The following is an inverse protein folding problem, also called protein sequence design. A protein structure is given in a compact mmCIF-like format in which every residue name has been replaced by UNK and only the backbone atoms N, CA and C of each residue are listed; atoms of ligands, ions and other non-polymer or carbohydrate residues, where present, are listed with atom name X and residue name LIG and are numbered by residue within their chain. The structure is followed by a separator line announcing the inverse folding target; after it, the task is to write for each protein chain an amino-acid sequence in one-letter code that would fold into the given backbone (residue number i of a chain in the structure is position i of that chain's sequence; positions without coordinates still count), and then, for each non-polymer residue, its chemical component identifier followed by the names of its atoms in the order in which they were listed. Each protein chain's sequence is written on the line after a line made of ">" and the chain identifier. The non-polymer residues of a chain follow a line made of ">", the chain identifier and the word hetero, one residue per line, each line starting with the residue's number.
data_IF_800808936396
#
_entry.id   IF_800808936396
#
_cell.length_a   1.000
_cell.length_b   1.000
_cell.length_c   1.000
_cell.angle_alpha   90.00
_cell.angle_beta   90.00
_cell.angle_gamma   90.00
#
_symmetry.space_group_name_H-M   'P 1'
#
loop_
_entity.id
_entity.type
_entity.pdbx_description
1 polymer ?
#
# COMPACT_ATOMS: atom_id res chain seq x y z
N UNK A 1 -21.34 -54.21 -0.20
CA UNK A 1 -21.07 -52.85 -0.86
C UNK A 1 -21.10 -51.75 0.00
N UNK A 2 -20.56 -51.05 1.09
CA UNK A 2 -20.69 -50.29 2.03
C UNK A 2 -19.33 -49.93 2.16
N UNK A 3 -19.27 -48.49 1.32
CA UNK A 3 -17.88 -47.70 1.67
C UNK A 3 -18.07 -46.73 2.54
N UNK A 4 -17.95 -47.20 3.80
CA UNK A 4 -17.90 -46.23 5.12
C UNK A 4 -16.52 -45.29 4.89
N UNK A 5 -17.06 -44.05 4.32
CA UNK A 5 -16.68 -42.62 4.13
C UNK A 5 -16.04 -42.65 5.64
N UNK A 6 -15.06 -42.57 6.40
CA UNK A 6 -13.87 -42.31 7.00
C UNK A 6 -13.50 -41.05 6.72
N UNK A 7 -14.17 -40.60 7.93
CA UNK A 7 -14.22 -38.65 7.91
C UNK A 7 -12.70 -38.87 8.52
N UNK A 8 -11.72 -38.47 7.30
CA UNK A 8 -10.43 -37.66 7.99
C UNK A 8 -10.29 -36.50 8.41
N UNK A 9 -10.50 -37.24 10.09
CA UNK A 9 -10.28 -35.96 11.54
C UNK A 9 -8.93 -35.57 11.50
N UNK A 10 -8.69 -34.49 10.92
CA UNK A 10 -8.08 -33.52 11.55
C UNK A 10 -7.89 -33.02 12.77
N UNK A 11 -6.96 -34.04 13.73
CA UNK A 11 -7.00 -33.01 15.53
C UNK A 11 -6.59 -31.64 15.49
N UNK A 12 -5.96 -31.03 14.79
CA UNK A 12 -5.90 -29.39 14.92
C UNK A 12 -5.18 -29.02 13.65
N UNK A 13 -5.69 -27.45 13.91
CA UNK A 13 -5.43 -26.67 12.39
C UNK A 13 -4.59 -25.26 13.14
N UNK A 14 -3.53 -24.96 13.01
CA UNK A 14 -2.72 -23.39 13.16
C UNK A 14 -2.83 -22.54 12.26
N UNK A 15 -2.77 -21.67 12.28
CA UNK A 15 -2.89 -20.68 10.99
C UNK A 15 -1.92 -19.85 11.41
N UNK A 16 -1.22 -19.08 11.05
CA UNK A 16 -0.21 -18.21 11.60
C UNK A 16 0.51 -17.22 10.29
N UNK A 17 0.94 -15.77 10.15
CA UNK A 17 0.74 -14.80 9.48
C UNK A 17 2.68 -14.70 9.21
N UNK A 18 2.93 -14.28 8.54
CA UNK A 18 4.55 -14.00 8.43
C UNK A 18 4.77 -13.09 7.56
N UNK A 19 5.39 -12.03 8.15
CA UNK A 19 6.01 -11.16 7.08
C UNK A 19 7.29 -11.38 6.30
N UNK A 20 7.21 -11.76 4.73
CA UNK A 20 8.16 -11.75 4.90
C UNK A 20 9.17 -10.41 3.85
N UNK A 21 10.00 -10.12 4.57
CA UNK A 21 11.34 -8.74 4.37
C UNK A 21 11.77 -9.50 3.08
N UNK A 22 12.29 -8.61 1.99
CA UNK A 22 12.88 -8.56 1.13
C UNK A 22 14.34 -8.94 2.04
N UNK A 23 15.22 -10.37 0.79
CA UNK A 23 16.50 -10.26 1.13
C UNK A 23 17.07 -11.10 2.27
N UNK A 24 16.00 -11.71 3.24
CA UNK A 24 16.14 -12.51 4.53
C UNK A 24 15.94 -13.92 4.12
N UNK A 25 16.56 -14.83 5.16
CA UNK A 25 15.55 -16.18 5.20
C UNK A 25 14.63 -16.43 5.91
N UNK A 26 13.86 -16.88 5.33
CA UNK A 26 12.60 -17.22 5.83
C UNK A 26 12.35 -18.49 6.85
N UNK A 27 11.92 -18.55 8.16
CA UNK A 27 12.11 -19.52 9.24
C UNK A 27 10.82 -20.16 9.25
N UNK A 28 9.81 -21.01 8.90
CA UNK A 28 8.68 -21.43 9.08
C UNK A 28 9.20 -22.50 10.30
N UNK A 29 8.52 -22.75 11.12
CA UNK A 29 8.36 -23.88 12.21
C UNK A 29 7.45 -24.24 12.62
N UNK A 30 7.47 -25.86 12.30
CA UNK A 30 6.19 -26.63 12.21
C UNK A 30 6.92 -27.79 13.74
N UNK A 31 5.41 -27.61 14.77
CA UNK A 31 5.44 -28.55 15.74
C UNK A 31 4.93 -29.51 15.16
N UNK A 32 5.49 -31.22 15.92
CA UNK A 32 4.95 -32.31 15.77
C UNK A 32 5.21 -32.91 16.85
N UNK A 33 3.81 -33.15 16.82
CA UNK A 33 3.51 -34.15 18.07
C UNK A 33 3.88 -35.86 18.12
N UNK A 34 4.11 -35.83 18.75
CA UNK A 34 5.28 -37.38 19.14
C UNK A 34 3.91 -38.33 19.65
N UNK A 35 4.24 -39.45 18.54
CA UNK A 35 2.88 -40.06 18.49
C UNK A 35 3.57 -41.38 19.47
N UNK A 36 2.85 -42.26 20.46
CA UNK A 36 3.15 -43.15 20.97
C UNK A 36 3.43 -44.44 21.20
N UNK A 37 2.74 -44.74 19.44
CA UNK A 37 2.52 -45.88 18.86
C UNK A 37 3.50 -46.78 18.34
N UNK A 38 4.28 -47.49 19.08
CA UNK A 38 5.68 -47.97 19.08
C UNK A 38 5.60 -48.66 17.35
N UNK A 39 5.16 -48.58 16.53
CA UNK A 39 5.09 -49.51 14.89
C UNK A 39 4.65 -48.56 13.92
N UNK A 40 4.29 -47.01 14.05
CA UNK A 40 3.80 -46.39 12.98
C UNK A 40 4.97 -45.13 12.78
N UNK A 41 5.37 -44.75 11.15
CA UNK A 41 6.30 -44.11 11.23
C UNK A 41 5.73 -42.48 10.80
N UNK A 42 6.12 -41.74 11.37
CA UNK A 42 5.79 -40.41 11.51
C UNK A 42 6.56 -39.39 10.30
N UNK A 43 6.07 -39.29 8.76
CA UNK A 43 6.60 -38.09 8.45
C UNK A 43 6.13 -36.79 8.24
N UNK A 44 6.48 -35.74 7.84
CA UNK A 44 6.60 -34.49 7.62
C UNK A 44 6.65 -33.71 6.59
N UNK A 45 5.50 -33.79 5.81
CA UNK A 45 5.85 -33.07 4.43
C UNK A 45 5.38 -31.09 4.56
N UNK A 46 6.30 -30.56 3.54
CA UNK A 46 5.80 -29.33 3.35
C UNK A 46 5.21 -28.76 2.16
N UNK A 47 4.06 -28.43 1.90
CA UNK A 47 3.58 -27.66 0.90
C UNK A 47 3.93 -26.18 0.55
N UNK A 48 3.51 -25.62 -0.36
CA UNK A 48 3.32 -24.13 -0.97
C UNK A 48 2.31 -24.42 -1.70
N UNK A 49 1.26 -23.71 -1.75
CA UNK A 49 0.46 -23.60 -2.61
C UNK A 49 -0.34 -24.95 -2.71
N UNK A 50 -0.35 -25.65 -1.90
CA UNK A 50 -0.92 -27.12 -2.19
C UNK A 50 0.50 -28.07 -2.98
N UNK A 51 1.02 -27.69 -3.55
CA UNK A 51 2.03 -28.52 -4.26
C UNK A 51 3.23 -28.91 -3.13
N UNK A 52 3.33 -30.45 -3.12
CA UNK A 52 4.69 -30.82 -2.36
C UNK A 52 5.68 -30.09 -2.81
N UNK A 53 6.41 -29.25 -1.65
CA UNK A 53 8.03 -28.79 -1.86
C UNK A 53 8.82 -29.83 -0.93
N UNK A 54 8.63 -30.49 -0.44
CA UNK A 54 9.38 -31.53 0.65
C UNK A 54 8.68 -32.61 1.25
N UNK A 55 9.35 -33.59 0.71
CA UNK A 55 8.78 -34.90 1.33
C UNK A 55 10.01 -35.45 2.26
N UNK A 56 9.55 -35.54 3.47
CA UNK A 56 10.83 -36.03 4.42
C UNK A 56 10.84 -37.63 4.33
N UNK A 57 10.14 -38.12 3.68
CA UNK A 57 10.37 -39.76 3.68
C UNK A 57 11.42 -39.93 2.47
N UNK A 58 12.28 -39.68 1.70
CA UNK A 58 12.71 -39.19 0.44
C UNK A 58 13.96 -39.01 1.07
N UNK A 59 14.84 -39.81 2.04
CA UNK A 59 16.77 -39.43 2.58
C UNK A 59 17.12 -38.13 3.02
N UNK A 60 17.46 -37.76 4.17
CA UNK A 60 18.09 -36.46 4.80
C UNK A 60 19.04 -36.02 3.95
N UNK A 61 19.51 -36.55 2.65
CA UNK A 61 21.04 -35.80 1.97
C UNK A 61 20.17 -35.05 0.71
N UNK A 62 18.87 -35.78 0.56
CA UNK A 62 18.29 -35.30 -0.48
C UNK A 62 18.00 -34.09 -0.84
N UNK A 63 17.46 -33.06 0.45
CA UNK A 63 16.43 -31.96 0.67
C UNK A 63 17.00 -30.79 0.47
N UNK A 64 18.55 -30.90 0.35
CA UNK A 64 19.21 -29.11 -0.19
C UNK A 64 19.24 -29.03 -1.59
N UNK A 65 17.68 -28.89 -1.71
CA UNK A 65 17.51 -28.17 -2.83
C UNK A 65 17.85 -26.52 -2.43
N UNK A 66 19.04 -25.87 -3.40
CA UNK A 66 19.39 -24.39 -3.23
C UNK A 66 18.65 -23.46 -2.16
N UNK A 67 17.43 -23.63 -2.54
CA UNK A 67 16.73 -22.47 -1.75
C UNK A 67 16.14 -23.47 -0.31
N UNK A 68 15.53 -24.38 -0.29
CA UNK A 68 14.68 -24.93 0.79
C UNK A 68 16.19 -25.62 1.80
N UNK A 69 16.03 -25.65 2.83
CA UNK A 69 16.69 -26.39 4.03
C UNK A 69 15.90 -26.93 5.19
N UNK A 70 15.63 -28.28 5.63
CA UNK A 70 14.72 -29.26 6.37
C UNK A 70 16.23 -28.83 7.77
N UNK A 71 15.85 -28.03 8.31
CA UNK A 71 16.64 -28.01 10.25
C UNK A 71 15.65 -29.35 10.70
N UNK A 72 16.10 -29.99 11.43
CA UNK A 72 15.62 -30.32 12.82
C UNK A 72 16.15 -29.78 14.26
N UNK A 73 15.72 -29.16 14.79
CA UNK A 73 15.75 -28.36 15.94
C UNK A 73 15.77 -29.27 17.32
N UNK A 74 14.72 -29.82 17.39
CA UNK A 74 14.46 -30.82 18.12
C UNK A 74 13.69 -32.03 17.74
N UNK A 75 13.49 -32.98 18.55
CA UNK A 75 12.42 -34.61 17.85
C UNK A 75 10.68 -33.71 18.13
N UNK A 76 10.45 -32.67 17.95
CA UNK A 76 9.08 -31.80 17.98
C UNK A 76 8.66 -30.76 17.14
N UNK A 77 10.39 -29.89 16.88
CA UNK A 77 9.93 -29.20 15.66
C UNK A 77 11.29 -29.25 14.68
N UNK A 78 10.19 -29.02 13.21
CA UNK A 78 10.68 -28.90 11.92
C UNK A 78 10.78 -27.80 11.81
N UNK A 79 12.25 -26.76 11.54
CA UNK A 79 11.69 -25.76 10.72
C UNK A 79 11.99 -26.03 8.90
N UNK A 80 11.83 -25.13 8.57
CA UNK A 80 11.71 -24.98 7.16
C UNK A 80 12.29 -23.53 7.00
N UNK A 81 13.74 -23.41 6.45
CA UNK A 81 14.63 -22.36 6.29
C UNK A 81 14.65 -22.02 4.47
N UNK A 82 13.22 -20.91 3.89
CA UNK A 82 14.37 -20.80 2.50
C UNK A 82 15.12 -19.30 2.85
N UNK A 83 16.34 -19.63 2.55
CA UNK A 83 17.22 -19.05 1.82
C UNK A 83 17.30 -18.11 0.85
N UNK A 84 17.25 -16.83 0.36
CA UNK A 84 16.75 -15.57 -0.01
C UNK A 84 16.05 -15.52 -0.90
N UNK A 85 15.29 -15.24 0.31
CA UNK A 85 13.56 -15.46 -0.52
C UNK A 85 13.24 -14.28 -0.94
N UNK A 86 12.75 -14.77 -1.83
CA UNK A 86 11.95 -13.94 -3.19
C UNK A 86 10.64 -13.40 -2.98
N UNK A 87 9.95 -12.29 -4.04
CA UNK A 87 8.36 -11.63 -3.53
C UNK A 87 7.55 -13.15 -3.87
N UNK A 88 8.14 -14.26 -5.24
CA UNK A 88 7.76 -15.16 -5.80
C UNK A 88 7.31 -16.55 -4.51
N UNK A 89 8.21 -16.22 -3.03
CA UNK A 89 8.16 -17.37 -2.08
C UNK A 89 6.61 -16.98 -1.42
N UNK A 90 5.75 -15.70 -1.61
CA UNK A 90 4.93 -15.55 -1.09
C UNK A 90 3.63 -16.33 -1.42
N UNK A 91 2.94 -16.92 -0.35
CA UNK A 91 1.78 -17.94 -0.82
C UNK A 91 1.78 -18.46 0.66
N UNK A 92 1.11 -19.14 0.40
CA UNK A 92 0.49 -20.20 1.83
C UNK A 92 1.13 -21.12 1.94
N UNK A 93 1.86 -21.66 2.84
CA UNK A 93 2.47 -22.82 3.19
C UNK A 93 1.94 -23.88 4.33
N UNK A 94 2.21 -25.38 3.93
CA UNK A 94 1.63 -26.31 5.43
C UNK A 94 2.52 -27.21 5.39
N UNK A 95 2.88 -27.23 6.42
CA UNK A 95 3.53 -28.50 7.31
C UNK A 95 2.33 -29.42 8.12
N UNK A 96 2.51 -30.80 7.00
CA UNK A 96 1.68 -31.90 7.14
C UNK A 96 2.39 -33.14 8.00
N UNK A 97 2.35 -33.16 9.38
CA UNK A 97 2.08 -34.78 10.13
C UNK A 97 1.46 -35.73 9.70
N UNK A 98 1.83 -36.52 8.54
CA UNK A 98 1.40 -38.18 8.40
C UNK A 98 1.78 -38.84 8.95
N UNK A 99 1.18 -39.70 9.39
CA UNK A 99 1.18 -41.24 9.92
C UNK A 99 0.76 -42.40 8.91
N UNK A 100 2.17 -43.27 8.56
CA UNK A 100 2.44 -44.47 7.96
C UNK A 100 1.75 -45.38 8.78
N UNK A 101 0.84 -46.00 7.95
CA UNK A 101 -0.41 -46.84 9.45
C UNK A 101 0.27 -48.17 8.22
N UNK A 102 -0.09 -48.41 6.91
CA UNK A 102 0.64 -49.46 6.00
C UNK A 102 0.84 -49.19 4.80
N UNK A 103 1.57 -49.96 3.71
CA UNK A 103 2.06 -49.23 2.47
C UNK A 103 1.04 -48.24 1.72
N UNK A 104 -0.06 -48.47 1.85
CA UNK A 104 -1.12 -47.72 1.02
C UNK A 104 -1.92 -46.99 1.94
N UNK A 105 -1.67 -47.00 3.21
CA UNK A 105 -2.76 -46.27 4.04
C UNK A 105 -2.07 -44.93 4.96
N UNK A 106 -2.28 -44.00 4.29
CA UNK A 106 -1.67 -42.34 5.73
C UNK A 106 -2.90 -41.96 6.03
N UNK A 107 -2.44 -41.28 6.91
CA UNK A 107 -3.48 -40.69 8.03
C UNK A 107 -2.52 -39.18 8.27
N UNK A 108 -3.13 -38.09 7.79
CA UNK A 108 -2.88 -36.67 8.40
C UNK A 108 -3.15 -36.36 9.53
N UNK A 109 -2.08 -35.99 10.81
CA UNK A 109 -2.32 -36.39 11.91
C UNK A 109 -2.42 -34.77 12.43
N UNK A 110 -1.65 -33.80 11.92
CA UNK A 110 -1.61 -32.60 12.33
C UNK A 110 -1.06 -31.85 11.06
N UNK A 111 -1.84 -30.41 10.83
CA UNK A 111 -1.73 -29.68 9.63
C UNK A 111 -1.23 -28.23 9.92
N UNK A 112 -0.21 -27.81 9.90
CA UNK A 112 -0.01 -26.45 10.52
C UNK A 112 0.03 -25.29 9.26
N UNK A 113 -0.49 -24.49 8.86
CA UNK A 113 -0.65 -23.52 8.04
C UNK A 113 0.25 -22.10 8.05
N UNK A 114 0.37 -21.34 7.09
CA UNK A 114 1.28 -20.39 7.24
C UNK A 114 0.83 -19.37 6.31
N UNK A 115 0.56 -18.36 6.30
CA UNK A 115 0.44 -17.30 5.30
C UNK A 115 1.68 -16.21 5.49
N UNK A 116 2.25 -16.43 4.15
CA UNK A 116 3.77 -16.11 3.88
C UNK A 116 3.08 -14.72 3.07
N UNK A 117 3.16 -13.44 3.19
CA UNK A 117 2.81 -12.34 3.17
C UNK A 117 4.06 -11.06 2.65
N UNK A 118 3.71 -10.81 1.18
CA UNK A 118 4.99 -9.62 1.66
C UNK A 118 4.48 -8.45 1.91
N UNK A 119 5.14 -7.44 2.93
CA UNK A 119 4.54 -6.12 3.02
C UNK A 119 4.26 -5.62 1.73
N UNK A 120 2.80 -5.01 1.27
CA UNK A 120 2.00 -4.08 0.67
C UNK A 120 3.41 -3.07 0.09
N UNK A 121 3.62 -2.66 -1.50
CA UNK A 121 4.06 -1.63 -1.64
C UNK A 121 3.44 -1.09 -2.81
N UNK A 122 3.11 0.33 -2.41
CA UNK A 122 2.28 0.85 -3.51
C UNK A 122 3.05 1.69 -4.39
N UNK A 123 2.71 2.36 -5.62
CA UNK A 123 3.47 3.76 -6.55
C UNK A 123 2.11 4.06 -7.20
N UNK A 124 2.70 5.51 -7.30
CA UNK A 124 1.67 6.55 -8.22
C UNK A 124 2.28 6.24 -9.69
N UNK A 125 1.31 6.09 -10.62
CA UNK A 125 1.83 5.97 -12.04
C UNK A 125 1.32 7.07 -12.90
N UNK A 126 0.80 8.16 -12.18
CA UNK A 126 1.13 9.12 -12.75
C UNK A 126 2.30 10.10 -12.33
N UNK A 127 2.62 10.23 -11.30
CA UNK A 127 3.75 10.55 -10.47
C UNK A 127 5.07 10.01 -9.90
N UNK A 128 6.19 10.49 -10.32
CA UNK A 128 7.66 10.02 -10.35
C UNK A 128 7.47 8.97 -8.31
N UNK A 129 8.73 8.65 -8.16
CA UNK A 129 8.69 7.93 -6.84
C UNK A 129 8.54 9.04 -5.43
N UNK A 130 8.75 10.03 -5.96
CA UNK A 130 8.98 11.21 -4.94
C UNK A 130 8.25 12.38 -4.94
N UNK A 131 6.91 12.60 -5.66
CA UNK A 131 5.91 13.64 -5.59
C UNK A 131 5.15 13.07 -4.67
N UNK A 132 5.70 14.51 -3.13
CA UNK A 132 5.15 14.50 -1.53
C UNK A 132 4.14 16.17 -2.12
N UNK A 133 3.88 16.58 -2.82
CA UNK A 133 2.67 17.80 -3.11
C UNK A 133 2.64 18.07 -4.25
N UNK A 134 1.30 18.40 -4.97
CA UNK A 134 1.30 18.87 -6.18
C UNK A 134 0.34 19.98 -5.95
N UNK A 135 0.48 21.07 -7.04
CA UNK A 135 -0.23 21.77 -6.85
C UNK A 135 -1.45 22.37 -7.97
N UNK A 136 -2.55 22.49 -8.19
CA UNK A 136 -3.80 23.01 -9.01
C UNK A 136 -4.37 23.67 -9.14
N UNK A 137 -5.03 25.20 -9.71
CA UNK A 137 -5.49 25.64 -10.21
C UNK A 137 -6.97 25.28 -9.61
N UNK A 138 -8.01 26.27 -8.54
CA UNK A 138 -9.15 26.22 -8.71
C UNK A 138 -10.48 25.69 -9.60
N UNK A 139 -11.04 25.01 -9.53
CA UNK A 139 -11.64 24.72 -10.52
C UNK A 139 -11.38 23.65 -11.79
N UNK A 140 -9.86 23.63 -11.50
CA UNK A 140 -9.13 22.77 -12.63
C UNK A 140 -9.53 20.93 -12.61
N UNK A 141 -9.22 20.14 -13.19
CA UNK A 141 -9.25 18.30 -13.26
C UNK A 141 -8.30 18.11 -12.27
N UNK A 142 -8.00 17.37 -11.26
CA UNK A 142 -6.95 16.79 -10.33
C UNK A 142 -7.50 15.31 -10.85
N UNK A 143 -6.03 14.64 -10.66
CA UNK A 143 -6.21 12.88 -11.18
C UNK A 143 -5.34 12.40 -10.26
N UNK A 144 -4.82 10.80 -9.53
CA UNK A 144 -4.17 10.31 -9.00
C UNK A 144 -4.38 8.82 -9.01
N UNK A 145 -3.59 8.32 -9.61
CA UNK A 145 -3.55 6.82 -9.97
C UNK A 145 -2.52 6.10 -9.23
N UNK A 146 -2.95 5.07 -8.32
CA UNK A 146 -2.37 4.25 -7.50
C UNK A 146 -2.31 2.59 -7.74
N UNK A 147 -1.42 2.03 -7.67
CA UNK A 147 -1.23 0.22 -8.01
C UNK A 147 -0.24 -0.02 -7.02
N UNK A 148 -0.28 -1.35 -6.85
CA UNK A 148 0.80 -2.42 -6.31
C UNK A 148 2.33 -2.42 -7.15
N UNK A 149 3.34 -2.04 -6.72
CA UNK A 149 4.60 -2.72 -7.19
C UNK A 149 4.81 -4.06 -7.91
N UNK A 150 3.75 -5.12 -7.76
CA UNK A 150 4.39 -5.93 -7.68
C UNK A 150 3.17 -6.84 -7.54
N UNK A 151 2.26 -7.97 -8.32
CA UNK A 151 1.31 -9.41 -7.79
C UNK A 151 1.67 -9.68 -6.34
N UNK A 152 2.77 -9.93 -6.05
CA UNK A 152 3.10 -10.47 -4.98
C UNK A 152 2.97 -9.38 -3.34
N UNK A 153 2.71 -7.95 -4.04
CA UNK A 153 2.72 -7.35 -3.07
C UNK A 153 0.62 -6.91 -2.51
N UNK A 154 0.21 -7.60 -3.97
CA UNK A 154 -1.43 -7.56 -3.81
C UNK A 154 -1.66 -8.58 -3.22
N UNK A 155 -1.21 -9.72 -2.86
CA UNK A 155 -1.65 -11.14 -2.47
C UNK A 155 -2.21 -10.84 -1.19
N UNK A 156 -3.86 -11.00 -0.23
CA UNK A 156 -4.35 -10.70 0.59
C UNK A 156 -4.23 -9.20 0.57
N UNK A 157 -3.89 -8.37 0.19
CA UNK A 157 -3.94 -6.72 0.25
C UNK A 157 -4.81 -6.11 -0.36
N UNK A 158 -6.27 -5.22 0.60
CA UNK A 158 -6.61 -4.51 -0.09
C UNK A 158 -6.02 -2.70 -0.34
N UNK A 159 -6.04 -2.38 -1.71
CA UNK A 159 -5.76 -0.94 -2.05
C UNK A 159 -6.81 -0.18 -1.75
N UNK A 160 -6.83 0.63 -1.01
CA UNK A 160 -7.37 2.09 -0.91
C UNK A 160 -7.20 3.46 -0.91
N UNK A 161 -8.35 4.58 -1.01
CA UNK A 161 -7.83 6.05 -1.58
C UNK A 161 -8.22 6.52 -0.01
N UNK A 162 -7.52 7.66 0.52
CA UNK A 162 -7.56 8.42 1.92
C UNK A 162 -7.24 9.40 1.45
N UNK A 163 -8.00 10.39 2.18
CA UNK A 163 -7.95 11.75 2.12
C UNK A 163 -7.79 12.17 4.12
N UNK A 164 -6.88 12.66 4.44
CA UNK A 164 -6.29 13.31 5.84
C UNK A 164 -6.08 14.85 5.80
N UNK A 165 -7.50 15.29 6.37
CA UNK A 165 -7.59 17.00 6.61
C UNK A 165 -6.55 16.88 7.59
N UNK A 166 -5.60 17.36 7.48
CA UNK A 166 -5.21 18.57 8.37
C UNK A 166 -5.72 18.84 9.92
N UNK A 167 -5.37 17.73 10.69
CA UNK A 167 -6.17 17.57 12.24
C UNK A 167 -5.71 19.44 12.54
N UNK A 168 -7.18 20.02 12.35
CA UNK A 168 -7.57 21.07 13.45
C UNK A 168 -6.43 20.86 14.81
N UNK A 169 -5.44 21.94 15.00
CA UNK A 169 -4.29 22.01 15.79
C UNK A 169 -5.35 22.05 17.44
N UNK A 170 -5.77 21.29 17.96
CA UNK A 170 -6.27 21.28 19.30
C UNK A 170 -5.07 20.74 20.68
N UNK A 171 -4.32 20.15 20.39
CA UNK A 171 -2.94 19.78 21.09
C UNK A 171 -2.06 20.01 20.50
N UNK A 172 -1.09 21.05 21.20
CA UNK A 172 0.28 21.32 20.74
C UNK A 172 1.03 19.79 21.40
N UNK A 173 1.68 19.42 20.04
CA UNK A 173 3.00 18.76 20.11
C UNK A 173 3.92 19.40 19.03
N UNK A 174 4.63 20.19 19.60
CA UNK A 174 5.92 20.68 18.70
C UNK A 174 6.67 19.50 18.04
N UNK A 175 6.54 18.34 17.34
CA UNK A 175 7.91 18.33 16.54
C UNK A 175 8.48 18.73 15.31
N UNK A 176 9.57 19.66 15.51
CA UNK A 176 9.61 20.40 14.34
C UNK A 176 10.20 19.41 13.08
N UNK A 177 9.86 19.47 11.98
CA UNK A 177 10.56 18.33 10.89
C UNK A 177 10.22 17.10 10.56
N UNK A 178 10.18 17.21 9.18
CA UNK A 178 8.82 16.17 8.31
C UNK A 178 7.67 15.96 8.47
N UNK A 179 6.40 16.53 8.34
CA UNK A 179 4.91 16.68 8.91
C UNK A 179 4.78 15.61 7.00
N UNK A 180 5.81 15.16 6.03
CA UNK A 180 6.03 14.20 5.52
C UNK A 180 6.28 12.81 5.60
N UNK A 181 6.87 12.77 6.84
CA UNK A 181 7.41 11.26 7.11
C UNK A 181 6.49 10.68 8.31
N UNK A 182 5.77 9.96 8.29
CA UNK A 182 4.95 8.69 8.59
C UNK A 182 4.11 8.93 9.41
N UNK A 183 2.73 9.01 8.79
CA UNK A 183 1.18 8.88 9.45
C UNK A 183 1.57 7.22 9.44
N UNK A 184 1.75 7.16 10.99
CA UNK A 184 2.18 5.68 11.81
C UNK A 184 0.60 5.42 11.20
N UNK A 185 0.04 4.32 10.36
CA UNK A 185 -1.58 4.05 10.00
C UNK A 185 -1.66 2.53 11.32
N UNK A 186 -2.11 3.14 12.62
CA UNK A 186 -2.61 1.79 13.17
C UNK A 186 -3.66 1.15 12.77
N UNK A 187 -4.28 0.10 12.60
CA UNK A 187 -5.25 -0.66 11.79
C UNK A 187 -6.95 0.64 12.74
N UNK A 188 -6.81 0.93 13.79
CA UNK A 188 -7.59 1.67 14.52
C UNK A 188 -7.96 2.94 13.46
N UNK A 189 -6.65 4.00 13.27
CA UNK A 189 -6.82 4.75 12.79
C UNK A 189 -7.12 4.76 11.71
N UNK A 190 -6.77 3.64 10.44
CA UNK A 190 -7.10 3.42 9.38
C UNK A 190 -8.40 3.37 9.31
N UNK A 191 -9.68 2.73 10.20
CA UNK A 191 -10.93 2.84 9.86
C UNK A 191 -11.47 3.85 9.81
N UNK A 192 -11.26 5.07 11.33
CA UNK A 192 -11.40 6.37 11.31
C UNK A 192 -11.41 7.34 9.97
N UNK A 193 -10.04 6.73 9.40
CA UNK A 193 -10.05 8.00 7.99
C UNK A 193 -10.51 7.44 7.31
N UNK A 194 -10.59 6.25 6.59
CA UNK A 194 -11.63 5.37 6.09
C UNK A 194 -12.93 5.50 6.09
N UNK A 195 -13.47 5.95 6.93
CA UNK A 195 -14.98 6.43 7.35
C UNK A 195 -15.48 7.72 6.82
N UNK A 196 -13.83 8.80 7.46
CA UNK A 196 -13.85 9.96 7.33
C UNK A 196 -13.93 10.53 5.39
N UNK A 197 -13.23 9.51 4.79
CA UNK A 197 -13.06 9.74 3.57
C UNK A 197 -14.13 9.00 2.97
N UNK A 198 -14.93 8.38 3.53
CA UNK A 198 -16.22 7.83 2.53
C UNK A 198 -17.19 8.90 3.08
N UNK A 199 -16.92 9.53 3.67
CA UNK A 199 -17.94 10.76 4.69
C UNK A 199 -18.12 11.99 3.21
N UNK A 200 -16.73 12.45 3.29
CA UNK A 200 -16.10 13.21 2.33
C UNK A 200 -16.56 13.05 0.54
N UNK A 201 -16.09 11.41 0.34
CA UNK A 201 -16.90 11.20 -0.99
C UNK A 201 -18.02 11.54 -1.18
N UNK A 202 -18.99 11.40 0.02
CA UNK A 202 -20.62 11.13 -0.30
C UNK A 202 -20.92 12.45 -0.57
N UNK A 203 -20.20 13.49 0.38
CA UNK A 203 -20.83 15.50 0.17
C UNK A 203 -20.06 16.05 -0.99
N UNK A 204 -19.47 15.34 -1.97
CA UNK A 204 -18.50 15.73 -3.17
C UNK A 204 -19.19 14.81 -4.30
N UNK A 205 -20.13 13.63 -3.88
CA UNK A 205 -20.33 12.26 -5.11
C UNK A 205 -20.68 12.81 -6.46
N UNK A 206 -21.06 14.78 -6.75
CA UNK A 206 -20.87 15.11 -8.06
C UNK A 206 -19.68 15.39 -8.60
N UNK A 207 -18.44 15.61 -7.94
CA UNK A 207 -17.25 16.05 -8.89
C UNK A 207 -16.04 14.94 -8.47
N UNK A 208 -16.19 14.47 -7.26
CA UNK A 208 -14.85 13.05 -6.52
C UNK A 208 -15.47 11.84 -6.89
N UNK A 209 -14.78 11.23 -8.06
CA UNK A 209 -15.07 9.80 -8.31
C UNK A 209 -13.40 8.47 -8.22
N UNK A 210 -14.14 7.58 -7.60
CA UNK A 210 -12.79 6.61 -7.30
C UNK A 210 -13.27 5.37 -8.38
N UNK A 211 -12.51 4.84 -9.26
CA UNK A 211 -12.23 4.10 -9.73
C UNK A 211 -11.63 2.89 -9.63
N UNK A 212 -11.88 1.48 -9.45
CA UNK A 212 -10.85 0.72 -9.12
C UNK A 212 -10.92 -0.17 -10.37
N UNK A 213 -9.94 -0.62 -10.72
CA UNK A 213 -10.11 -1.42 -12.44
C UNK A 213 -8.92 -2.10 -12.51
N UNK A 214 -8.68 -3.37 -13.21
CA UNK A 214 -7.86 -4.49 -13.33
C UNK A 214 -6.57 -3.62 -14.62
N UNK A 215 -5.61 -2.94 -14.36
CA UNK A 215 -4.85 -3.15 -15.20
C UNK A 215 -3.87 -4.55 -15.76
N UNK A 216 -4.49 -5.40 -17.35
CA UNK A 216 -3.27 -5.80 -17.86
C UNK A 216 -2.44 -4.81 -18.68
N UNK A 217 -1.23 -5.30 -17.71
CA UNK A 217 0.32 -4.41 -18.18
C UNK A 217 0.65 -5.34 -19.55
N UNK A 218 0.85 -4.60 -20.37
CA UNK A 218 1.50 -4.46 -21.85
C UNK A 218 3.01 -4.91 -21.76
N UNK A 219 3.75 -6.54 -21.84
CA UNK A 219 4.91 -6.53 -21.65
C UNK A 219 5.86 -5.67 -21.77
N UNK A 220 6.36 -4.97 -21.68
CA UNK A 220 7.82 -4.20 -22.22
C UNK A 220 8.75 -5.56 -22.20
N UNK A 221 9.18 -5.37 -23.27
CA UNK A 221 10.28 -6.90 -23.43
C UNK A 221 11.42 -7.20 -22.74
N UNK A 222 11.57 -7.97 -21.89
CA UNK A 222 12.29 -9.11 -21.45
C UNK A 222 12.55 -10.51 -21.06
N UNK A 223 12.85 -11.13 -21.50
CA UNK A 223 12.44 -12.40 -21.19
C UNK A 223 11.35 -12.95 -20.93
N UNK A 224 11.47 -14.12 -21.99
CA UNK A 224 10.39 -15.35 -21.65
C UNK A 224 10.23 -16.06 -20.82
N UNK A 225 9.18 -15.77 -20.01
CA UNK A 225 8.75 -17.15 -19.28
C UNK A 225 6.86 -17.17 -19.37
N UNK A 226 6.33 -17.73 -19.79
CA UNK A 226 4.90 -18.39 -19.94
C UNK A 226 4.12 -17.77 -19.10
N UNK A 227 2.73 -17.09 -19.63
CA UNK A 227 1.37 -17.11 -18.43
C UNK A 227 1.40 -16.79 -17.22
N UNK A 228 1.42 -15.83 -17.21
CA UNK A 228 1.10 -14.58 -16.02
C UNK A 228 0.20 -13.48 -16.67
N UNK A 229 -0.73 -13.84 -16.19
CA UNK A 229 -2.01 -12.73 -16.47
C UNK A 229 -1.52 -11.37 -14.87
N UNK A 230 -0.81 -10.52 -15.58
CA UNK A 230 -0.23 -9.91 -14.31
C UNK A 230 -1.39 -9.09 -14.76
N UNK A 231 -2.80 -9.08 -13.91
CA UNK A 231 -3.63 -7.83 -13.28
C UNK A 231 -3.39 -7.51 -12.35
N UNK A 232 -2.97 -6.52 -12.25
CA UNK A 232 -2.37 -5.40 -11.49
C UNK A 232 -4.02 -4.53 -11.03
N UNK A 233 -4.45 -4.71 -9.94
CA UNK A 233 -5.21 -3.93 -9.40
C UNK A 233 -5.12 -2.06 -9.08
N UNK A 234 -5.58 -1.57 -9.88
CA UNK A 234 -5.00 -0.05 -10.01
C UNK A 234 -6.45 1.23 -9.59
N UNK A 235 -6.10 1.89 -8.27
CA UNK A 235 -7.30 2.70 -8.03
C UNK A 235 -7.02 4.07 -8.66
N UNK A 236 -7.70 5.01 -9.17
CA UNK A 236 -7.78 6.22 -9.57
C UNK A 236 -8.89 7.03 -8.92
N UNK A 237 -7.86 7.95 -8.34
CA UNK A 237 -9.05 9.15 -7.89
C UNK A 237 -9.22 10.43 -8.51
N UNK A 238 -10.11 10.46 -8.97
CA UNK A 238 -10.90 12.11 -10.43
C UNK A 238 -10.89 12.67 -9.36
N UNK A 239 -10.81 14.35 -9.28
CA UNK A 239 -11.74 15.49 -8.58
C UNK A 239 -11.78 16.38 -9.54
N UNK A 240 -13.17 16.25 -10.30
CA UNK A 240 -13.22 17.32 -11.43
C UNK A 240 -13.67 18.74 -10.30
N UNK A 241 -13.64 20.16 -11.17
CA UNK A 241 -13.77 21.23 -10.36
C UNK A 241 -13.49 21.60 -9.09
N UNK A 242 -11.84 21.46 -8.71
CA UNK A 242 -11.19 21.01 -7.49
C UNK A 242 -11.62 22.90 -6.66
N UNK A 243 -11.27 22.62 -5.40
CA UNK A 243 -11.93 23.26 -5.00
C UNK A 243 -10.65 23.72 -3.78
N UNK A 244 -10.84 24.72 -2.93
CA UNK A 244 -10.09 25.08 -2.05
C UNK A 244 -10.36 24.53 -0.50
N UNK A 245 -11.69 23.69 -0.28
CA UNK A 245 -11.85 22.92 0.45
C UNK A 245 -11.25 21.26 0.53
N UNK A 246 -10.72 20.96 -1.09
CA UNK A 246 -9.64 19.74 -1.25
C UNK A 246 -8.37 19.75 -0.35
N UNK A 247 -7.87 20.73 -0.12
CA UNK A 247 -6.27 21.18 0.44
C UNK A 247 -6.21 19.76 1.36
N UNK A 248 -5.27 19.97 1.57
CA UNK A 248 -4.89 18.14 2.48
C UNK A 248 -4.01 17.11 2.03
N UNK A 249 -4.27 15.87 2.57
CA UNK A 249 -3.21 15.19 2.23
C UNK A 249 -4.22 14.02 1.51
N UNK A 250 -4.25 13.66 0.25
CA UNK A 250 -4.70 12.84 -0.09
C UNK A 250 -3.60 11.57 -0.93
N UNK A 251 -4.22 10.40 -0.84
CA UNK A 251 -3.08 9.33 -0.91
C UNK A 251 -3.99 7.83 -0.97
N UNK A 252 -3.43 7.05 -1.43
CA UNK A 252 -3.38 5.50 -1.44
C UNK A 252 -2.68 4.95 -0.16
N UNK A 253 -3.43 3.91 0.31
CA UNK A 253 -2.66 2.93 1.32
C UNK A 253 -2.93 1.39 0.61
N UNK A 254 -1.90 0.38 0.55
CA UNK A 254 -1.99 -0.63 0.42
C UNK A 254 -1.99 -1.13 2.18
N UNK A 255 -3.19 -2.01 2.30
CA UNK A 255 -3.15 -2.84 3.73
C UNK A 255 -3.06 -4.23 3.20
N UNK A 256 -2.25 -5.13 4.08
CA UNK A 256 -2.58 -6.97 4.17
C UNK A 256 -2.60 -7.14 5.70
N UNK A 257 -2.87 -8.26 6.37
CA UNK A 257 -2.81 -8.99 7.88
C UNK A 257 -1.95 -8.94 8.24
N UNK A 258 -0.63 -8.53 7.95
CA UNK A 258 0.77 -8.39 8.70
C UNK A 258 1.31 -7.60 8.30
N UNK A 259 1.22 -5.54 7.64
CA UNK A 259 1.90 -4.84 7.17
C UNK A 259 1.20 -3.87 6.03
N UNK A 260 1.30 -2.70 6.39
CA UNK A 260 0.66 -1.45 5.25
C UNK A 260 1.81 -0.72 4.54
N UNK A 261 1.40 0.22 3.34
CA UNK A 261 2.40 0.90 2.77
C UNK A 261 1.28 2.15 2.58
N UNK A 262 1.74 3.22 2.55
CA UNK A 262 1.16 4.76 2.00
C UNK A 262 1.94 5.45 1.28
N UNK A 263 1.10 5.95 0.43
CA UNK A 263 1.24 6.86 -0.66
C UNK A 263 0.45 8.71 -0.27
N UNK A 264 0.81 9.17 0.39
CA UNK A 264 0.38 9.93 0.26
C UNK A 264 1.00 11.93 -0.08
N UNK A 265 -0.29 12.57 -0.59
CA UNK A 265 0.36 13.38 -1.52
C UNK A 265 -0.55 15.08 -0.94
N UNK A 266 0.49 15.59 -0.80
CA UNK A 266 -0.22 17.19 -0.25
C UNK A 266 -0.46 17.90 -1.52
N UNK A 267 -2.17 17.96 -1.34
CA UNK A 267 -3.01 18.71 -2.46
C UNK A 267 -2.80 20.30 -2.30
N UNK A 268 -2.52 20.79 -2.95
CA UNK A 268 -2.36 22.56 -2.68
C UNK A 268 -3.29 23.13 -4.19
N UNK A 269 -4.63 23.83 -3.42
CA UNK A 269 -5.46 24.56 -4.70
C UNK A 269 -4.63 25.93 -4.79
N UNK A 270 -4.62 26.46 -5.73
CA UNK A 270 -4.43 27.99 -6.21
C UNK A 270 -5.46 28.60 -6.75
N UNK A 271 -5.39 29.89 -6.31
CA UNK A 271 -6.38 31.00 -6.92
C UNK A 271 -5.89 31.24 -7.70
N UNK A 272 -6.44 31.24 -8.67
CA UNK A 272 -6.24 32.69 -9.89
C UNK A 272 -6.45 34.21 -9.77
N UNK A 273 -7.26 34.37 -9.17
CA UNK A 273 -7.75 35.80 -8.76
C UNK A 273 -6.81 36.16 -7.29
N UNK A 274 -6.20 35.42 -6.89
CA UNK A 274 -4.66 35.63 -6.03
C UNK A 274 -3.14 36.12 -6.58
N UNK A 275 -2.99 35.37 -8.19
CA UNK A 275 -2.55 35.88 -9.07
C UNK A 275 -2.61 37.10 -9.67
N UNK A 276 -3.77 37.72 -9.68
CA UNK A 276 -4.34 38.90 -10.05
C UNK A 276 -4.08 40.31 -9.10
N UNK A 277 -4.31 39.63 -7.79
CA UNK A 277 -3.59 41.00 -6.79
C UNK A 277 -2.38 41.80 -7.08
N UNK A 278 -1.58 41.24 -6.82
CA UNK A 278 0.53 42.29 -7.16
C UNK A 278 -0.08 43.10 -8.38
N UNK A 279 -0.88 42.28 -9.84
CA UNK A 279 -1.24 43.28 -10.79
C UNK A 279 -2.12 44.27 -10.55
N UNK A 280 -3.23 44.52 -9.63
CA UNK A 280 -4.28 45.37 -9.40
C UNK A 280 -3.36 46.69 -8.43
N UNK A 281 -2.62 46.22 -7.70
CA UNK A 281 -1.94 47.08 -6.85
C UNK A 281 -0.64 47.80 -7.81
N UNK A 282 0.15 47.34 -8.42
CA UNK A 282 0.92 47.89 -9.62
C UNK A 282 0.25 48.43 -10.12
N UNK A 283 -0.93 48.03 -10.86
CA UNK A 283 -1.69 49.04 -11.93
C UNK A 283 -2.82 50.42 -11.10
N UNK A 284 -3.24 50.06 -9.36
CA UNK A 284 -3.57 51.27 -9.13
C UNK A 284 -2.30 52.06 -8.54
N UNK A 285 -1.35 51.64 -7.97
CA UNK A 285 -0.15 52.61 -7.56
C UNK A 285 0.09 53.12 -8.98
N UNK A 286 0.55 52.89 -10.31
CA UNK A 286 1.06 53.19 -11.83
C UNK A 286 -0.21 54.56 -11.83
N UNK A 287 -1.27 54.26 -11.49
CA UNK A 287 -2.57 55.33 -11.83
C UNK A 287 -2.80 56.55 -10.98
N UNK A 288 -2.00 56.16 -9.73
CA UNK A 288 -2.02 57.06 -8.29
C UNK A 288 -0.46 58.21 -9.09
N UNK A 289 0.03 57.64 -9.19
CA UNK A 289 1.28 58.31 -9.84
C UNK A 289 1.24 59.14 -10.93
N UNK A 290 0.78 58.97 -11.96
CA UNK A 290 0.40 59.39 -12.86
C UNK A 290 -0.78 61.03 -12.64
N UNK A 291 -1.59 60.24 -11.59
CA UNK A 291 -2.33 61.59 -11.01
C UNK A 291 -1.66 62.35 -10.32
N UNK A 292 -0.95 62.11 -9.44
CA UNK A 292 0.27 63.21 -8.70
C UNK A 292 0.69 64.13 -9.86
N UNK A 293 1.67 63.39 -10.55
CA UNK A 293 2.69 64.06 -11.51
C UNK A 293 1.55 65.01 -12.24
N UNK A 294 0.35 64.79 -13.20
CA UNK A 294 -0.62 65.51 -13.62
C UNK A 294 -0.82 67.09 -12.37
N UNK A 295 -0.88 66.31 -11.37
CA UNK A 295 -1.65 67.52 -10.72
C UNK A 295 -0.28 68.89 -10.01
N UNK A 296 0.82 67.90 -10.20
CA UNK A 296 1.98 68.96 -10.05
C UNK A 296 2.09 69.43 -10.80
N UNK A 297 2.09 68.84 -12.55
CA UNK A 297 2.35 69.73 -13.56
C UNK A 297 1.26 70.96 -13.52
N UNK A 298 0.51 70.45 -13.38
CA UNK A 298 -0.95 71.74 -13.61
C UNK A 298 -0.33 72.76 -12.76
N UNK A 299 -0.06 72.33 -11.43
CA UNK A 299 -0.04 73.71 -10.06
C UNK A 299 1.44 74.19 -10.65
N UNK A 300 2.58 73.80 -11.27
CA UNK A 300 3.82 74.10 -11.77
C UNK A 300 3.32 75.25 -13.06
N UNK A 301 2.88 75.13 -13.57
CA UNK A 301 2.23 75.84 -14.88
C UNK A 301 1.61 76.67 -14.67
N UNK A 302 0.41 76.70 -13.58
CA UNK A 302 -0.44 77.82 -13.34
C UNK A 302 -0.29 78.76 -11.99
N UNK A 303 1.17 78.56 -11.87
CA UNK A 303 1.45 79.59 -10.59
C UNK A 303 1.11 81.33 -10.65
N UNK A 304 0.88 81.58 -12.04
CA UNK A 304 1.35 82.73 -12.53
C UNK A 304 -0.30 83.62 -12.62
N UNK A 305 -1.34 82.93 -12.36
CA UNK A 305 -2.80 83.74 -13.09
C UNK A 305 -3.31 84.15 -11.70
N UNK A 306 -2.36 83.95 -10.23
CA UNK A 306 -3.01 84.62 -8.88
C UNK A 306 -2.08 86.08 -8.79
N UNK A 307 -1.61 86.53 -9.77
CA UNK A 307 -0.55 88.14 -9.51
C UNK A 307 -0.86 88.85 -10.31
N UNK A 308 -2.17 88.61 -10.81
CA UNK A 308 -2.63 90.10 -11.85
C UNK A 308 -4.37 90.02 -11.48
N UNK A 309 -4.72 90.49 -9.89
CA UNK A 309 -5.52 91.17 -9.93
C UNK A 309 -5.19 92.16 -8.94
N UNK A 310 -4.44 93.26 -8.96
CA UNK A 310 -4.11 94.59 -8.44
C UNK A 310 -4.07 95.53 -9.43
#
# INVERSE_FOLDING_TARGET
>A
MNLFDRSMMIKSIHCEYVLLTEYQSLNLSCKIFNHSSSSSITIVNWYKDQKLIIDSSLSPNNYNRTKFHLINQNDSIIILNLLKAKPIDVGDYECRQIMLLDLNSTKILHIHRFAVRAKPRIRSELFGKNVISQTVWANEEWRMKCSFVSKYHQINSTLDIVRIEEVDDDHHHHNNGNVGGGYIFSYDNYTKIKNKTKQWLHRNNDRVQIQLYNMVMAKQQQSSDNNNNNNQTVIELKISNVNFKDRGYLGCIGINPVANDNLLILLRVNDRIRILCPIIVIITLSLYLFTIITIYEYRRISPFSLLQLD
#
